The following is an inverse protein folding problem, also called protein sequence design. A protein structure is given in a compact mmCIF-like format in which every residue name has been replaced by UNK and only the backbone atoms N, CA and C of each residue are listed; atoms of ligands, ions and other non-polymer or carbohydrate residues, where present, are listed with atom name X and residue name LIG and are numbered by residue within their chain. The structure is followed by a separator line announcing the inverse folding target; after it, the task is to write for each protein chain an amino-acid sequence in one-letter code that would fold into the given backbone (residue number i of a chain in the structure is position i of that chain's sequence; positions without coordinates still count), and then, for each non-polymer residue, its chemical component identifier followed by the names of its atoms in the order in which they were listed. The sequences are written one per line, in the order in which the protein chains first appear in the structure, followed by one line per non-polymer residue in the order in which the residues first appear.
data_IF_904465696371
#
_entry.id   IF_904465696371
#
_cell.length_a   1.000
_cell.length_b   1.000
_cell.length_c   1.000
_cell.angle_alpha   90.00
_cell.angle_beta   90.00
_cell.angle_gamma   90.00
#
_symmetry.space_group_name_H-M   'P 1'
#
loop_
_entity.id
_entity.type
_entity.pdbx_description
1 polymer ?
#
# COMPACT_ATOMS: atom_id res chain seq x y z
N UNK A 1 24.02 7.39 -32.62
CA UNK A 1 24.26 6.76 -32.19
C UNK A 1 25.63 6.58 -31.65
N UNK A 2 26.75 7.07 -32.31
CA UNK A 2 28.19 7.01 -31.84
C UNK A 2 28.33 7.86 -30.30
N UNK A 3 27.51 8.33 -29.77
CA UNK A 3 27.88 9.22 -28.26
C UNK A 3 27.50 8.75 -27.61
N UNK A 4 26.72 7.30 -27.50
CA UNK A 4 26.26 6.43 -26.63
C UNK A 4 27.14 5.21 -26.58
N UNK A 5 28.06 4.21 -27.49
CA UNK A 5 29.01 3.35 -27.66
C UNK A 5 30.09 4.14 -26.78
N UNK A 6 30.73 5.25 -26.90
CA UNK A 6 31.48 6.07 -26.24
C UNK A 6 31.35 5.95 -24.62
N UNK A 7 30.22 6.49 -24.38
CA UNK A 7 30.15 6.86 -22.45
C UNK A 7 29.83 5.48 -22.54
N UNK A 8 29.56 4.54 -22.86
CA UNK A 8 29.28 2.79 -22.36
C UNK A 8 31.03 2.50 -22.54
N UNK A 9 31.89 2.58 -22.85
CA UNK A 9 33.39 2.39 -23.25
C UNK A 9 33.87 3.03 -22.21
N UNK A 10 33.81 4.08 -21.78
CA UNK A 10 34.23 5.03 -20.28
C UNK A 10 33.84 4.41 -19.20
N UNK A 11 32.52 4.19 -19.38
CA UNK A 11 31.89 3.45 -17.91
C UNK A 11 32.69 2.47 -17.55
N UNK A 12 32.52 1.24 -18.87
CA UNK A 12 33.69 0.30 -18.98
C UNK A 12 34.48 0.13 -17.94
N UNK A 13 36.28 0.98 -18.63
CA UNK A 13 37.28 1.52 -18.43
C UNK A 13 37.14 2.17 -16.87
N UNK A 14 36.65 2.99 -16.56
CA UNK A 14 36.25 3.59 -15.22
C UNK A 14 35.44 2.00 -14.03
N UNK A 15 34.62 1.65 -14.42
CA UNK A 15 34.66 0.58 -13.67
C UNK A 15 35.92 -0.50 -13.71
N UNK A 16 36.85 -1.29 -14.41
CA UNK A 16 37.83 -2.03 -14.66
C UNK A 16 38.62 -0.90 -13.82
N UNK A 17 38.87 -0.11 -13.67
CA UNK A 17 39.86 0.82 -13.34
C UNK A 17 39.35 0.71 -11.87
N UNK A 18 38.02 0.73 -10.87
CA UNK A 18 37.89 0.71 -9.59
C UNK A 18 38.11 -0.81 -9.04
N UNK A 19 37.86 -2.01 -9.83
CA UNK A 19 37.91 -3.66 -9.31
C UNK A 19 39.75 -3.36 -9.82
N UNK A 20 40.31 -2.73 -9.75
CA UNK A 20 41.74 -2.52 -10.13
C UNK A 20 42.27 -1.90 -8.77
N UNK A 21 41.49 -1.11 -8.19
CA UNK A 21 42.18 -0.17 -7.46
C UNK A 21 41.75 -0.61 -5.87
N UNK A 22 40.45 -1.40 -6.01
CA UNK A 22 39.75 -2.66 -4.79
C UNK A 22 40.67 -3.23 -4.76
N UNK A 23 41.72 -3.88 -5.75
CA UNK A 23 42.26 -5.53 -5.34
C UNK A 23 41.54 -7.05 -5.33
N UNK A 24 40.52 -6.58 -6.47
CA UNK A 24 39.59 -7.59 -6.81
C UNK A 24 39.29 -7.95 -7.87
N UNK A 25 40.95 -7.90 -8.39
CA UNK A 25 41.08 -8.81 -10.03
C UNK A 25 40.83 -10.49 -9.55
N UNK A 26 41.29 -10.79 -8.79
CA UNK A 26 41.26 -12.82 -8.36
C UNK A 26 40.05 -13.16 -7.78
N UNK A 27 39.26 -12.25 -7.18
CA UNK A 27 37.80 -13.49 -7.02
C UNK A 27 37.13 -13.80 -8.22
N UNK A 28 37.05 -12.24 -9.17
CA UNK A 28 36.20 -12.60 -10.23
C UNK A 28 36.58 -14.10 -11.42
N UNK A 29 38.11 -13.97 -10.94
CA UNK A 29 38.89 -14.92 -12.22
C UNK A 29 38.46 -16.64 -11.45
N UNK A 30 38.56 -16.58 -10.49
CA UNK A 30 37.96 -17.95 -9.60
C UNK A 30 36.75 -18.75 -9.92
N UNK A 31 35.54 -17.44 -9.68
CA UNK A 31 34.49 -17.67 -10.08
C UNK A 31 33.77 -18.24 -11.22
N UNK A 32 34.51 -17.83 -12.45
CA UNK A 32 34.38 -17.83 -14.10
C UNK A 32 35.11 -19.64 -13.50
N UNK A 33 36.09 -19.60 -13.39
CA UNK A 33 36.90 -21.52 -13.31
C UNK A 33 35.98 -22.42 -13.17
N UNK A 34 35.17 -22.05 -11.70
CA UNK A 34 34.31 -22.35 -11.23
C UNK A 34 32.97 -23.33 -12.11
N UNK A 35 32.47 -22.20 -13.00
CA UNK A 35 31.39 -22.44 -13.62
C UNK A 35 32.16 -23.09 -14.90
N UNK A 36 32.97 -22.51 -15.45
CA UNK A 36 33.32 -23.80 -16.78
C UNK A 36 33.61 -24.98 -16.11
N UNK A 37 34.10 -25.66 -15.00
CA UNK A 37 34.19 -26.82 -14.55
C UNK A 37 32.85 -27.75 -14.77
N UNK A 38 31.88 -26.91 -14.07
CA UNK A 38 30.75 -27.45 -13.61
C UNK A 38 29.58 -28.05 -15.19
N UNK A 39 30.15 -27.12 -16.28
CA UNK A 39 29.54 -27.48 -17.87
C UNK A 39 30.02 -28.56 -18.41
N UNK A 40 30.79 -29.26 -18.50
CA UNK A 40 31.36 -30.64 -19.38
C UNK A 40 30.80 -31.80 -19.00
N UNK A 41 30.28 -32.15 -17.47
CA UNK A 41 29.57 -32.94 -17.33
C UNK A 41 27.92 -33.20 -17.22
N UNK A 42 26.80 -33.23 -18.08
CA UNK A 42 25.88 -34.00 -18.41
C UNK A 42 25.44 -34.49 -19.96
N UNK A 43 25.53 -35.11 -20.65
CA UNK A 43 24.54 -35.59 -21.33
C UNK A 43 23.33 -35.24 -21.11
N UNK A 44 22.29 -35.63 -22.41
CA UNK A 44 20.69 -35.17 -21.93
C UNK A 44 19.98 -36.32 -21.86
N UNK A 45 19.25 -36.07 -21.06
CA UNK A 45 17.96 -37.25 -20.96
C UNK A 45 16.92 -36.74 -21.54
N UNK A 46 16.08 -37.18 -22.10
CA UNK A 46 14.64 -36.48 -22.44
C UNK A 46 13.25 -36.67 -21.40
N UNK A 47 12.98 -35.62 -20.71
CA UNK A 47 12.21 -35.69 -19.69
C UNK A 47 11.05 -34.67 -19.49
N UNK A 48 9.72 -34.35 -19.91
CA UNK A 48 8.48 -33.34 -19.95
C UNK A 48 9.18 -32.20 -18.73
N UNK A 49 8.34 -31.34 -19.37
CA UNK A 49 8.64 -29.87 -18.20
C UNK A 49 7.37 -30.22 -17.24
N UNK A 50 7.72 -29.99 -15.55
CA UNK A 50 7.08 -29.34 -14.51
C UNK A 50 8.23 -28.60 -14.38
N UNK A 51 7.07 -27.29 -14.41
CA UNK A 51 7.83 -25.81 -13.95
C UNK A 51 7.91 -25.72 -12.44
N UNK A 52 9.23 -25.88 -11.87
CA UNK A 52 9.70 -25.26 -10.76
C UNK A 52 10.16 -24.55 -10.61
N UNK A 53 9.58 -23.25 -10.48
CA UNK A 53 9.50 -21.86 -10.00
C UNK A 53 10.70 -21.68 -9.15
N UNK A 54 12.02 -21.38 -9.50
CA UNK A 54 13.50 -21.32 -8.67
C UNK A 54 12.87 -19.78 -7.86
N UNK A 55 13.39 -19.03 -7.00
CA UNK A 55 13.23 -18.20 -6.78
C UNK A 55 14.38 -16.87 -7.66
N UNK A 56 14.29 -16.02 -7.21
CA UNK A 56 14.94 -14.91 -7.88
C UNK A 56 16.66 -14.36 -7.18
N UNK A 57 17.43 -14.86 -7.91
CA UNK A 57 18.54 -14.82 -6.84
C UNK A 57 19.55 -13.64 -7.04
N UNK A 58 18.55 -11.98 -6.98
CA UNK A 58 18.87 -10.86 -6.85
C UNK A 58 17.98 -10.38 -5.78
N UNK A 59 18.36 -9.90 -4.23
CA UNK A 59 17.62 -9.24 -3.35
C UNK A 59 18.53 -8.10 -3.28
N UNK A 60 17.32 -6.91 -3.28
CA UNK A 60 18.17 -5.46 -2.65
C UNK A 60 18.99 -5.88 -1.65
N UNK A 61 19.79 -4.86 -1.25
CA UNK A 61 20.80 -4.97 -0.06
C UNK A 61 19.97 -4.59 1.32
N UNK A 62 18.60 -3.33 1.41
CA UNK A 62 17.74 -3.33 2.36
C UNK A 62 17.12 -4.95 2.55
N UNK A 63 16.54 -6.07 1.83
CA UNK A 63 16.33 -6.73 2.50
C UNK A 63 17.30 -7.72 2.90
N UNK A 64 18.24 -7.77 2.47
CA UNK A 64 19.12 -8.62 2.63
C UNK A 64 19.68 -8.02 4.34
N UNK A 65 20.00 -6.81 4.67
CA UNK A 65 20.30 -6.64 6.34
C UNK A 65 18.99 -6.67 7.84
N UNK A 66 17.99 -7.21 6.75
CA UNK A 66 16.61 -6.80 7.89
C UNK A 66 16.82 -8.34 8.61
N UNK A 67 16.45 -8.10 10.16
CA UNK A 67 16.06 -9.28 10.95
C UNK A 67 15.63 -10.38 10.50
N UNK A 68 14.20 -9.75 10.26
CA UNK A 68 13.58 -10.84 9.52
C UNK A 68 13.15 -10.55 8.22
N UNK A 69 12.91 -11.52 7.50
CA UNK A 69 12.32 -11.30 5.67
C UNK A 69 11.09 -11.32 6.07
N UNK A 70 10.56 -10.43 5.11
CA UNK A 70 9.10 -10.23 5.36
C UNK A 70 8.49 -11.67 4.36
N UNK A 71 7.59 -11.60 4.62
CA UNK A 71 6.60 -13.12 3.77
C UNK A 71 5.38 -12.08 3.19
N UNK A 72 5.76 -12.41 2.29
CA UNK A 72 4.89 -11.77 0.98
C UNK A 72 3.78 -13.66 0.99
N UNK A 73 2.73 -12.59 1.34
CA UNK A 73 1.40 -13.60 1.06
C UNK A 73 0.65 -14.01 -0.58
N UNK A 74 1.77 -14.71 -1.43
CA UNK A 74 1.36 -14.81 -2.84
C UNK A 74 0.02 -15.84 -2.47
N UNK A 75 -1.08 -15.06 -2.44
CA UNK A 75 -2.29 -15.91 -2.69
C UNK A 75 -2.37 -16.80 -4.19
N UNK A 76 -2.19 -17.90 -4.17
CA UNK A 76 -2.36 -19.13 -4.95
C UNK A 76 -3.66 -20.14 -4.32
N UNK A 77 -4.87 -19.72 -4.73
CA UNK A 77 -6.12 -20.85 -4.20
C UNK A 77 -5.64 -21.81 -5.36
N UNK A 78 -5.78 -23.14 -4.82
CA UNK A 78 -6.14 -24.62 -5.59
C UNK A 78 -7.16 -25.12 -4.29
N UNK A 79 -8.38 -25.37 -5.21
CA UNK A 79 -9.44 -25.87 -4.38
C UNK A 79 -9.02 -27.72 -4.18
N UNK A 80 -9.13 -28.32 -3.25
CA UNK A 80 -9.73 -29.30 -2.97
C UNK A 80 -10.33 -29.85 -1.37
N UNK A 81 -11.54 -30.39 -1.85
CA UNK A 81 -12.04 -30.63 -0.24
C UNK A 81 -11.22 -32.48 0.05
N UNK A 82 -11.10 -32.08 1.50
CA UNK A 82 -11.99 -33.41 2.38
C UNK A 82 -11.93 -33.12 3.52
N UNK A 83 -13.15 -33.88 4.05
CA UNK A 83 -13.55 -34.04 5.50
C UNK A 83 -12.41 -35.17 6.22
N UNK A 84 -11.60 -34.88 7.87
CA UNK A 84 -11.77 -35.87 8.61
C UNK A 84 -11.25 -34.94 9.88
N UNK A 85 -12.22 -35.22 10.89
CA UNK A 85 -12.15 -35.85 12.56
C UNK A 85 -10.83 -36.11 13.04
N UNK A 86 -10.44 -35.20 14.36
CA UNK A 86 -10.73 -35.92 15.81
C UNK A 86 -10.05 -35.00 16.88
N UNK A 87 -10.68 -34.73 18.23
CA UNK A 87 -9.84 -34.01 19.18
C UNK A 87 -8.98 -34.69 20.41
N UNK A 88 -8.09 -34.02 20.40
CA UNK A 88 -7.38 -34.34 21.72
C UNK A 88 -7.49 -33.58 23.56
N UNK A 89 -7.55 -34.07 24.09
CA UNK A 89 -7.38 -33.84 25.64
C UNK A 89 -6.57 -33.34 25.97
N UNK A 90 -6.64 -32.50 26.78
CA UNK A 90 -6.52 -32.43 28.43
C UNK A 90 -5.25 -32.66 29.05
N UNK A 91 -4.46 -32.12 29.50
CA UNK A 91 -3.72 -32.58 30.66
C UNK A 91 -3.59 -31.27 31.81
N UNK A 92 -4.54 -31.20 32.98
CA UNK A 92 -3.51 -30.15 34.36
C UNK A 92 -2.72 -30.88 34.76
N UNK A 93 -2.01 -30.01 35.34
CA UNK A 93 -0.97 -29.95 36.30
C UNK A 93 -0.94 -28.48 37.72
N UNK A 94 -0.75 -29.31 38.86
CA UNK A 94 -1.02 -28.71 39.86
C UNK A 94 -0.05 -27.63 40.17
N UNK A 95 -0.28 -27.11 41.23
CA UNK A 95 0.30 -26.16 42.45
C UNK A 95 2.23 -25.96 42.80
N UNK A 96 2.79 -25.14 43.03
CA UNK A 96 2.74 -24.74 44.65
C UNK A 96 3.33 -22.65 44.34
N UNK A 97 2.74 -22.55 45.21
CA UNK A 97 3.45 -21.29 46.29
C UNK A 97 4.79 -21.38 46.33
N UNK A 98 5.89 -20.36 46.09
CA UNK A 98 6.91 -19.68 46.79
C UNK A 98 7.42 -18.44 46.32
N UNK A 99 7.40 -17.81 47.88
CA UNK A 99 7.39 -16.45 48.11
C UNK A 99 8.97 -16.07 47.82
N UNK A 100 9.32 -15.25 47.34
CA UNK A 100 10.49 -14.93 47.60
C UNK A 100 10.64 -12.73 47.32
N UNK A 101 10.60 -12.03 48.18
CA UNK A 101 11.17 -10.66 48.09
C UNK A 101 12.43 -10.23 47.33
N UNK A 102 12.11 -9.51 46.58
CA UNK A 102 13.68 -8.87 46.06
C UNK A 102 13.37 -7.59 45.23
N UNK A 103 13.78 -6.26 45.80
CA UNK A 103 14.30 -5.07 45.01
C UNK A 103 13.73 -4.42 44.36
N UNK A 104 13.30 -3.68 44.34
CA UNK A 104 12.75 -2.50 43.35
C UNK A 104 13.52 -2.26 41.89
N UNK A 105 13.01 -2.53 40.75
CA UNK A 105 13.59 -2.13 39.68
C UNK A 105 12.35 -0.84 39.45
N UNK A 106 12.94 0.67 39.93
CA UNK A 106 12.27 1.66 39.17
C UNK A 106 12.17 1.41 37.80
N UNK A 107 11.10 1.27 37.12
CA UNK A 107 10.38 1.19 35.81
C UNK A 107 10.92 2.60 35.25
N UNK A 108 11.64 2.73 34.19
CA UNK A 108 11.76 4.39 33.44
C UNK A 108 10.11 4.56 33.58
N UNK A 109 10.00 6.07 34.02
CA UNK A 109 8.72 6.70 33.92
C UNK A 109 8.31 6.38 31.97
N UNK A 110 7.50 6.50 31.91
CA UNK A 110 7.13 7.38 30.42
C UNK A 110 7.25 8.68 30.40
N UNK A 111 8.07 8.69 29.13
CA UNK A 111 7.64 10.52 28.63
C UNK A 111 6.93 11.17 29.31
N UNK A 112 6.54 12.37 29.68
CA UNK A 112 5.69 13.32 29.75
C UNK A 112 4.44 13.05 29.03
N UNK A 113 3.39 12.61 28.98
CA UNK A 113 2.41 12.53 27.76
C UNK A 113 1.68 13.49 27.30
N UNK A 114 2.87 14.07 26.03
CA UNK A 114 2.00 14.97 25.23
C UNK A 114 0.48 14.99 25.68
N UNK A 115 -0.15 16.52 25.86
CA UNK A 115 -1.59 16.31 25.83
C UNK A 115 -1.96 16.36 24.51
N UNK A 116 -3.01 14.99 24.19
CA UNK A 116 -3.32 14.17 23.10
C UNK A 116 -4.43 16.17 22.47
N UNK A 117 -4.77 16.68 23.57
CA UNK A 117 -5.72 17.68 23.15
C UNK A 117 -4.84 18.92 22.29
N UNK A 118 -4.05 18.91 22.62
CA UNK A 118 -2.67 20.05 22.25
C UNK A 118 -2.59 19.81 21.05
N UNK A 119 -1.85 18.36 20.59
CA UNK A 119 -1.99 17.79 19.10
C UNK A 119 -2.41 17.72 18.41
N UNK A 120 -4.06 17.65 18.94
CA UNK A 120 -5.29 17.32 17.70
C UNK A 120 -5.29 18.47 17.54
N UNK A 121 -5.34 19.83 18.57
CA UNK A 121 -5.37 20.62 18.14
C UNK A 121 -4.74 21.94 17.29
N UNK A 122 -3.30 21.13 17.44
CA UNK A 122 -2.25 21.74 16.40
C UNK A 122 -1.90 21.38 14.94
N UNK A 123 -2.62 20.02 14.59
CA UNK A 123 -2.94 19.10 13.86
C UNK A 123 -4.28 19.76 13.06
N UNK A 124 -5.62 20.09 13.31
CA UNK A 124 -6.50 20.91 12.84
C UNK A 124 -6.63 21.98 13.29
N UNK A 125 -5.12 22.84 13.28
CA UNK A 125 -5.07 24.41 13.46
C UNK A 125 -4.96 25.48 11.94
N UNK A 126 -5.20 24.43 11.15
CA UNK A 126 -4.61 25.12 9.56
C UNK A 126 -5.87 25.32 9.35
N UNK A 127 -5.61 26.87 8.48
CA UNK A 127 -6.74 27.25 7.47
C UNK A 127 -6.77 26.86 6.09
N UNK A 128 -8.41 26.82 5.76
CA UNK A 128 -7.97 26.43 4.00
C UNK A 128 -7.41 27.88 3.26
N UNK A 129 -6.37 27.02 2.28
CA UNK A 129 -5.86 28.70 1.52
C UNK A 129 -6.10 28.65 0.37
N UNK A 130 -6.60 27.30 -0.08
CA UNK A 130 -7.01 26.98 -2.06
C UNK A 130 -8.86 26.90 -1.62
N UNK A 131 -9.25 26.85 -3.44
CA UNK A 131 -10.69 26.65 -3.12
C UNK A 131 -11.25 25.47 -3.08
N UNK A 132 -12.10 25.19 -3.04
CA UNK A 132 -13.02 23.45 -3.70
C UNK A 132 -12.81 23.37 -4.94
N UNK A 133 -12.42 21.67 -5.28
CA UNK A 133 -12.04 21.35 -6.40
C UNK A 133 -13.59 21.23 -7.73
N UNK A 134 -12.97 21.62 -8.74
CA UNK A 134 -13.91 21.68 -10.03
C UNK A 134 -14.23 20.44 -10.33
N UNK A 135 -15.10 19.62 -10.59
CA UNK A 135 -15.54 18.39 -11.55
C UNK A 135 -16.01 18.49 -12.97
N UNK A 136 -14.70 17.98 -13.55
CA UNK A 136 -14.89 18.00 -14.97
C UNK A 136 -16.29 16.79 -15.95
N UNK A 137 -16.60 16.83 -16.96
CA UNK A 137 -17.39 15.98 -17.69
C UNK A 137 -17.21 14.80 -17.84
N UNK A 138 -15.90 14.23 -16.94
CA UNK A 138 -15.49 12.90 -17.31
C UNK A 138 -15.42 12.74 -15.71
N UNK A 139 -16.09 13.37 -14.26
CA UNK A 139 -16.31 13.07 -13.68
C UNK A 139 -14.68 13.29 -12.83
N UNK A 140 -13.71 13.65 -13.40
CA UNK A 140 -12.03 13.93 -12.21
C UNK A 140 -12.57 15.36 -11.43
N UNK A 141 -11.68 15.23 -10.15
CA UNK A 141 -11.82 16.25 -9.59
C UNK A 141 -10.64 17.36 -10.39
N UNK A 142 -10.34 18.32 -10.01
CA UNK A 142 -9.27 19.71 -10.66
C UNK A 142 -8.73 20.46 -9.69
N UNK A 143 -7.78 20.48 -9.05
CA UNK A 143 -7.33 21.33 -8.20
C UNK A 143 -6.32 22.40 -8.79
N UNK A 144 -6.73 23.67 -8.76
CA UNK A 144 -5.85 24.82 -9.56
C UNK A 144 -4.43 24.79 -8.89
N UNK A 145 -4.57 24.50 -7.80
CA UNK A 145 -2.78 24.61 -7.20
C UNK A 145 -2.01 23.42 -7.62
N UNK A 146 -2.55 22.32 -8.27
CA UNK A 146 -1.34 20.84 -8.42
C UNK A 146 -2.69 20.45 -9.83
N UNK A 147 -2.51 21.20 -10.81
CA UNK A 147 -3.03 20.44 -12.13
C UNK A 147 -2.94 18.43 -12.64
N UNK A 148 -2.05 18.06 -11.89
CA UNK A 148 -1.17 17.02 -12.01
C UNK A 148 -2.36 16.12 -11.37
N UNK A 149 -2.96 16.45 -10.14
CA UNK A 149 -3.74 15.74 -9.29
C UNK A 149 -4.92 15.69 -9.43
N UNK A 150 -5.52 14.48 -10.48
CA UNK A 150 -6.76 14.35 -10.83
C UNK A 150 -7.71 13.30 -10.36
N UNK A 151 -7.81 13.10 -8.87
CA UNK A 151 -8.84 11.72 -8.17
C UNK A 151 -10.19 11.66 -9.18
N UNK A 152 -11.06 11.29 -9.15
CA UNK A 152 -12.07 10.91 -9.38
C UNK A 152 -13.53 10.24 -8.44
N UNK A 153 -12.53 10.51 -7.27
CA UNK A 153 -13.59 9.94 -5.82
C UNK A 153 -13.59 11.19 -4.99
N UNK A 154 -14.56 11.59 -4.42
CA UNK A 154 -14.41 12.64 -3.27
C UNK A 154 -14.19 11.89 -1.90
N UNK A 155 -13.46 12.28 -0.90
CA UNK A 155 -13.30 11.62 0.60
C UNK A 155 -14.79 11.61 1.22
N UNK A 156 -15.57 12.26 0.67
CA UNK A 156 -17.00 12.02 1.32
C UNK A 156 -17.55 10.39 0.34
N UNK A 157 -17.28 10.46 -0.39
CA UNK A 157 -18.08 9.07 -1.61
C UNK A 157 -16.91 8.02 -1.06
N UNK A 158 -15.37 8.48 -1.03
CA UNK A 158 -14.82 7.23 -0.13
C UNK A 158 -15.14 6.72 1.09
N UNK A 159 -16.14 7.61 1.95
CA UNK A 159 -16.13 7.32 3.50
C UNK A 159 -17.57 6.35 2.81
N UNK A 160 -18.74 6.92 2.30
CA UNK A 160 -19.85 6.76 2.18
C UNK A 160 -19.95 5.20 1.48
N UNK A 161 -19.19 4.91 0.21
CA UNK A 161 -19.25 3.73 -0.21
C UNK A 161 -18.03 2.74 0.62
N UNK A 162 -17.95 3.27 1.98
CA UNK A 162 -17.35 2.13 2.45
C UNK A 162 -15.44 1.83 2.20
N UNK A 163 -14.43 2.30 3.16
CA UNK A 163 -13.28 2.35 2.75
C UNK A 163 -12.42 1.40 4.35
N UNK A 164 -11.16 0.94 4.00
CA UNK A 164 -10.78 0.63 4.58
C UNK A 164 -11.11 -0.19 5.96
N UNK A 165 -11.91 -1.28 5.43
CA UNK A 165 -13.01 -1.58 6.70
C UNK A 165 -13.26 -1.13 7.73
N UNK A 166 -13.69 0.00 7.47
CA UNK A 166 -13.95 0.92 8.67
C UNK A 166 -13.33 1.44 10.08
N UNK A 167 -12.08 0.83 9.76
CA UNK A 167 -10.97 1.09 10.65
C UNK A 167 -10.11 2.26 10.75
N UNK A 168 -10.44 3.00 9.72
CA UNK A 168 -9.30 4.46 9.03
C UNK A 168 -9.65 5.03 10.64
N UNK A 169 -10.30 5.42 11.35
CA UNK A 169 -10.19 6.37 12.44
C UNK A 169 -10.61 5.82 13.70
N UNK A 170 -10.35 4.40 13.71
CA UNK A 170 -10.68 3.76 15.03
C UNK A 170 -9.16 4.13 16.21
N UNK A 171 -8.88 4.01 17.71
CA UNK A 171 -7.98 4.25 18.12
C UNK A 171 -6.63 3.89 17.94
N UNK A 172 -6.17 4.82 17.46
CA UNK A 172 -4.66 4.41 16.91
C UNK A 172 -3.74 4.84 17.74
N UNK A 173 -2.80 3.84 18.23
CA UNK A 173 -1.65 3.94 18.94
C UNK A 173 -0.09 4.15 18.07
N UNK A 174 0.26 5.58 18.18
CA UNK A 174 1.57 5.81 17.32
C UNK A 174 2.40 5.17 18.38
N UNK A 175 3.34 4.39 17.63
CA UNK A 175 4.77 4.01 18.25
C UNK A 175 5.76 5.09 18.30
N UNK A 176 6.04 6.10 17.21
CA UNK A 176 6.55 6.95 17.12
C UNK A 176 6.17 7.92 18.19
N UNK A 177 5.20 8.66 18.21
CA UNK A 177 4.68 9.63 19.00
C UNK A 177 3.95 9.16 20.50
N UNK A 178 4.16 7.56 20.63
CA UNK A 178 4.04 6.98 22.26
C UNK A 178 2.59 7.80 23.04
N UNK A 179 1.48 7.93 21.94
CA UNK A 179 0.31 8.27 22.40
C UNK A 179 -0.62 7.46 21.54
N UNK A 180 -1.96 7.00 22.33
CA UNK A 180 -3.38 6.70 21.47
C UNK A 180 -3.98 8.26 20.82
N UNK A 181 -4.21 8.23 19.69
CA UNK A 181 -4.96 8.77 19.12
C UNK A 181 -6.35 8.43 18.74
N UNK A 182 -7.49 9.45 19.15
CA UNK A 182 -8.82 8.95 19.10
C UNK A 182 -9.47 10.34 18.73
N UNK A 183 -10.95 9.68 17.89
CA UNK A 183 -11.74 11.10 17.96
C UNK A 183 -11.88 12.03 16.96
N UNK A 184 -10.38 12.06 16.45
CA UNK A 184 -9.86 12.78 15.23
C UNK A 184 -10.73 13.06 14.11
N UNK A 185 -11.40 12.14 13.79
CA UNK A 185 -12.51 12.12 12.89
C UNK A 185 -13.62 13.65 12.84
N UNK A 186 -13.34 14.31 14.02
CA UNK A 186 -15.03 14.67 14.48
C UNK A 186 -14.20 16.22 13.31
N UNK A 187 -12.79 15.96 12.66
CA UNK A 187 -12.16 17.27 12.04
C UNK A 187 -13.10 17.39 10.73
N UNK A 188 -13.47 15.81 10.69
CA UNK A 188 -14.46 15.93 8.94
C UNK A 188 -15.79 16.52 8.92
N UNK A 189 -16.28 17.56 7.48
CA UNK A 189 -17.54 18.16 7.70
C UNK A 189 -18.48 17.17 8.28
N UNK A 190 -19.70 17.56 8.73
CA UNK A 190 -20.77 16.88 9.37
C UNK A 190 -21.64 16.39 8.22
N UNK A 191 -21.26 17.30 7.38
CA UNK A 191 -21.55 16.74 5.63
C UNK A 191 -21.67 15.29 5.10
N UNK A 192 -20.69 14.95 5.60
CA UNK A 192 -19.88 13.73 5.17
C UNK A 192 -20.47 12.64 5.61
N UNK A 193 -20.51 12.68 7.42
CA UNK A 193 -20.65 12.22 8.16
C UNK A 193 -22.00 12.16 8.74
N UNK A 194 -23.36 12.65 8.42
CA UNK A 194 -24.62 12.90 8.33
C UNK A 194 -25.01 11.49 8.21
N UNK A 195 -26.18 11.37 8.69
CA UNK A 195 -26.58 9.61 8.51
C UNK A 195 -25.55 8.52 8.40
N UNK A 196 -24.57 8.28 8.37
CA UNK A 196 -23.04 7.30 8.58
C UNK A 196 -23.58 6.82 9.90
N UNK A 197 -23.33 5.25 10.09
CA UNK A 197 -22.97 4.89 11.28
C UNK A 197 -21.70 4.86 11.49
N UNK A 198 -21.14 5.77 12.61
CA UNK A 198 -19.37 5.86 13.01
C UNK A 198 -19.44 4.89 13.31
N UNK A 199 -19.74 3.80 13.86
CA UNK A 199 -18.77 2.77 14.85
C UNK A 199 -18.75 1.60 13.80
N UNK A 200 -19.39 1.60 12.69
CA UNK A 200 -19.30 0.78 11.22
C UNK A 200 -18.52 1.07 10.60
N UNK A 201 -18.65 2.37 10.26
CA UNK A 201 -18.01 3.12 8.63
C UNK A 201 -16.50 3.91 9.31
N UNK A 202 -16.33 4.50 10.46
CA UNK A 202 -15.55 5.21 10.69
C UNK A 202 -14.14 4.65 11.80
N UNK A 203 -14.78 3.88 12.60
CA UNK A 203 -14.13 3.98 14.19
C UNK A 203 -14.35 2.12 14.30
N UNK A 204 -14.54 1.52 13.23
CA UNK A 204 -14.85 0.31 13.77
C UNK A 204 -13.49 -0.37 14.18
N UNK A 205 -13.14 -0.94 15.24
CA UNK A 205 -11.88 -1.84 16.07
C UNK A 205 -11.47 -2.46 14.97
N UNK A 206 -12.19 -3.58 14.19
CA UNK A 206 -11.69 -4.71 13.59
C UNK A 206 -12.14 -4.58 12.18
N UNK A 207 -11.09 -4.35 11.21
CA UNK A 207 -10.80 -4.32 9.71
C UNK A 207 -12.35 -5.51 8.95
N UNK A 208 -13.50 -4.88 8.56
CA UNK A 208 -14.51 -5.69 7.80
C UNK A 208 -14.18 -5.16 6.72
N UNK A 209 -14.15 -6.53 5.96
CA UNK A 209 -13.99 -6.44 4.21
C UNK A 209 -15.34 -5.93 3.88
N UNK A 210 -16.26 -6.47 3.94
CA UNK A 210 -17.56 -6.81 3.99
C UNK A 210 -18.24 -4.99 3.77
N UNK A 211 -17.88 -4.22 4.51
CA UNK A 211 -18.59 -2.89 4.28
C UNK A 211 -17.75 -2.08 3.44
N UNK A 212 -16.53 -2.45 2.64
CA UNK A 212 -15.83 -2.03 1.70
C UNK A 212 -16.66 -1.86 0.74
N UNK A 213 -16.42 -1.32 -0.50
CA UNK A 213 -17.38 -0.91 -2.15
C UNK A 213 -17.26 -2.27 -2.46
N UNK A 214 -16.26 -3.00 -2.74
CA UNK A 214 -15.47 -4.44 -3.28
C UNK A 214 -15.83 -5.39 -2.36
N UNK A 215 -15.80 -5.57 -1.20
CA UNK A 215 -16.55 -6.52 -0.16
C UNK A 215 -14.55 -7.30 0.44
N UNK A 216 -13.53 -6.39 -0.27
CA UNK A 216 -12.49 -7.43 0.33
C UNK A 216 -11.21 -6.70 0.87
N UNK A 217 -10.93 -6.79 2.02
CA UNK A 217 -9.45 -6.40 2.39
C UNK A 217 -8.55 -6.36 0.97
N UNK A 218 -7.83 -5.31 1.47
CA UNK A 218 -6.53 -4.19 0.72
C UNK A 218 -6.04 -3.72 1.60
N UNK A 219 -4.69 -3.30 0.95
CA UNK A 219 -3.92 -2.42 1.47
C UNK A 219 -2.87 -2.96 2.90
N UNK A 220 -2.34 -1.70 3.60
CA UNK A 220 -1.07 -1.65 4.48
C UNK A 220 -2.39 -0.90 6.06
N UNK A 221 -1.94 -1.46 6.71
CA UNK A 221 -2.18 -0.54 8.13
C UNK A 221 -1.56 -0.30 8.39
N UNK A 222 -2.78 1.36 9.34
CA UNK A 222 -1.81 2.38 9.73
C UNK A 222 -0.02 2.05 10.50
N UNK A 223 -0.19 1.63 11.59
CA UNK A 223 1.24 0.74 12.00
C UNK A 223 1.91 0.02 10.68
N UNK A 224 1.41 -0.04 9.61
CA UNK A 224 2.71 -0.73 9.17
C UNK A 224 2.83 0.35 8.04
N UNK A 225 2.56 1.31 7.82
CA UNK A 225 2.47 2.89 7.27
C UNK A 225 3.57 3.11 8.14
N UNK A 226 3.53 3.79 9.31
CA UNK A 226 4.26 4.04 10.59
C UNK A 226 5.65 3.53 10.49
N UNK A 227 5.57 1.82 10.64
CA UNK A 227 6.57 0.80 10.30
C UNK A 227 7.67 1.49 9.33
N UNK A 228 7.11 1.47 7.96
CA UNK A 228 7.79 1.80 6.87
C UNK A 228 8.28 3.24 6.77
N UNK A 229 7.99 3.86 7.27
CA UNK A 229 8.12 5.95 7.49
C UNK A 229 7.54 6.57 6.47
N UNK A 230 6.24 5.89 6.18
CA UNK A 230 5.10 6.75 5.35
C UNK A 230 4.79 7.70 5.86
N UNK A 231 4.08 7.77 7.31
CA UNK A 231 3.18 8.67 8.19
C UNK A 231 4.28 10.12 8.19
N UNK A 232 4.07 11.32 7.65
CA UNK A 232 4.33 11.89 8.50
C UNK A 232 3.28 13.38 9.96
N UNK A 233 4.14 12.59 10.75
CA UNK A 233 3.71 12.98 12.23
C UNK A 233 3.49 14.33 12.74
N UNK A 234 4.34 15.63 11.95
CA UNK A 234 4.23 16.19 11.96
C UNK A 234 2.96 17.11 11.07
N UNK A 235 2.13 16.41 10.00
CA UNK A 235 0.95 16.85 9.16
C UNK A 235 0.07 16.30 9.25
N UNK A 236 -0.02 14.84 9.33
CA UNK A 236 -0.77 13.66 9.05
C UNK A 236 -0.83 12.17 9.74
N UNK A 237 -1.33 12.35 10.75
CA UNK A 237 -0.70 11.10 11.30
C UNK A 237 -1.56 9.64 11.30
N UNK A 238 -2.53 10.10 10.67
CA UNK A 238 -3.04 9.08 9.79
C UNK A 238 -2.64 8.69 8.58
N UNK A 239 -1.90 9.32 7.76
CA UNK A 239 -1.43 9.35 6.60
C UNK A 239 -2.26 9.64 5.21
N UNK A 240 -2.19 8.73 4.06
CA UNK A 240 -2.69 9.48 3.13
C UNK A 240 -4.51 9.91 3.32
N UNK A 241 -5.20 9.05 3.71
CA UNK A 241 -6.30 9.69 3.29
C UNK A 241 -6.89 10.60 4.03
N UNK A 242 -6.51 10.78 5.31
CA UNK A 242 -6.22 12.13 6.28
C UNK A 242 -5.64 13.06 5.53
N UNK A 243 -4.51 13.04 5.07
CA UNK A 243 -4.02 14.20 3.85
C UNK A 243 -4.83 14.41 2.98
N UNK A 244 -5.33 13.58 2.23
CA UNK A 244 -6.67 13.86 1.18
C UNK A 244 -7.82 14.68 1.85
N UNK A 245 -8.55 14.00 2.47
CA UNK A 245 -9.49 14.86 3.33
C UNK A 245 -8.94 16.17 3.48
N UNK A 246 -7.91 16.22 3.98
CA UNK A 246 -7.42 18.27 4.08
C UNK A 246 -7.27 18.47 3.56
N UNK A 247 -6.58 18.50 2.04
CA UNK A 247 -6.13 18.76 0.98
C UNK A 247 -7.64 19.06 0.14
N UNK A 248 -8.38 18.17 0.16
CA UNK A 248 -10.05 18.35 -0.75
C UNK A 248 -10.23 19.58 0.11
N UNK A 249 -10.40 20.40 1.47
CA UNK A 249 -10.79 21.11 2.42
C UNK A 249 -9.98 22.07 2.22
N UNK A 250 -9.16 22.14 1.33
CA UNK A 250 -7.88 23.93 1.13
C UNK A 250 -7.05 23.45 1.72
N UNK A 251 -6.39 22.58 2.88
CA UNK A 251 -5.06 22.92 3.50
C UNK A 251 -3.79 22.84 2.35
N UNK A 252 -2.91 23.55 2.13
CA UNK A 252 -1.94 23.29 1.80
C UNK A 252 -0.59 23.01 2.48
N UNK A 253 0.15 22.03 2.28
CA UNK A 253 1.49 21.83 3.36
C UNK A 253 2.63 21.46 2.29
N UNK A 254 3.78 21.40 2.84
CA UNK A 254 4.99 21.25 2.49
C UNK A 254 4.87 19.14 2.24
N UNK A 255 3.82 18.55 2.42
CA UNK A 255 4.14 17.36 1.93
C UNK A 255 2.81 16.79 1.15
N UNK A 256 2.33 18.21 0.22
CA UNK A 256 1.91 17.78 -1.06
C UNK A 256 2.39 16.90 -1.88
N UNK A 257 3.37 17.39 -2.28
CA UNK A 257 3.97 16.94 -3.21
C UNK A 257 4.46 15.65 -3.47
N UNK A 258 4.88 15.23 -1.91
CA UNK A 258 5.22 13.69 -1.40
C UNK A 258 3.74 12.86 -2.21
N UNK A 259 2.51 13.38 -1.06
CA UNK A 259 1.44 12.74 -1.46
C UNK A 259 0.92 12.47 -2.57
N UNK A 260 1.35 13.57 -3.35
CA UNK A 260 0.36 13.68 -4.60
C UNK A 260 1.65 13.00 -5.74
N UNK A 261 3.16 12.69 -5.63
CA UNK A 261 3.79 11.60 -6.40
C UNK A 261 3.20 10.43 -5.92
N UNK A 262 3.19 9.93 -4.50
CA UNK A 262 2.33 8.53 -4.14
C UNK A 262 1.28 8.37 -5.06
N UNK A 263 0.04 9.43 -5.23
CA UNK A 263 -0.91 8.70 -5.75
C UNK A 263 -0.55 8.64 -7.19
N UNK A 264 0.08 9.76 -8.05
CA UNK A 264 0.35 9.48 -9.67
C UNK A 264 1.10 8.06 -9.43
N UNK A 265 1.80 7.26 -8.56
CA UNK A 265 2.37 6.09 -8.52
C UNK A 265 1.43 4.84 -8.68
N UNK A 266 0.76 5.31 -7.64
CA UNK A 266 -0.19 4.07 -7.36
C UNK A 266 -1.08 4.33 -8.37
N UNK A 267 -2.20 5.63 -8.76
CA UNK A 267 -3.70 5.41 -9.76
C UNK A 267 -3.67 6.19 -10.15
N UNK A 268 -2.38 7.43 -11.05
CA UNK A 268 -2.31 8.69 -11.67
C UNK A 268 -1.95 7.37 -13.54
N UNK A 269 -2.00 8.35 -14.13
CA UNK A 269 -2.13 7.79 -15.58
C UNK A 269 -1.08 6.66 -16.17
N UNK A 270 0.03 6.72 -15.60
CA UNK A 270 1.09 5.89 -15.28
C UNK A 270 1.36 5.10 -13.76
N UNK A 271 0.37 4.95 -13.59
CA UNK A 271 0.29 4.52 -12.12
C UNK A 271 0.00 2.69 -12.18
N UNK A 272 0.83 2.18 -11.08
CA UNK A 272 0.77 0.69 -11.18
C UNK A 272 -0.85 0.22 -11.27
N UNK A 273 -1.11 0.67 -9.85
CA UNK A 273 -2.81 -0.17 -9.77
C UNK A 273 -3.59 -0.02 -10.85
N UNK A 274 -3.74 1.30 -11.10
CA UNK A 274 -4.68 2.17 -12.56
C UNK A 274 -4.10 1.04 -14.07
N UNK A 275 -3.10 0.57 -13.89
CA UNK A 275 -2.48 0.26 -15.30
C UNK A 275 -2.98 -1.07 -14.95
N UNK A 276 -2.38 -1.51 -13.59
CA UNK A 276 -3.15 -3.84 -13.33
C UNK A 276 -4.28 -3.32 -13.74
N UNK A 277 -5.48 -3.01 -13.30
CA UNK A 277 -6.76 -3.00 -13.14
C UNK A 277 -7.24 -3.26 -14.98
N UNK A 278 -6.64 -1.89 -15.38
CA UNK A 278 -7.30 -1.67 -16.87
C UNK A 278 -6.98 -2.93 -17.77
N UNK A 279 -5.61 -3.40 -17.59
CA UNK A 279 -4.86 -4.89 -17.92
C UNK A 279 -5.75 -5.89 -17.99
N UNK A 280 -7.03 -5.66 -16.49
CA UNK A 280 -7.34 -7.27 -16.52
C UNK A 280 -8.24 -7.04 -17.45
N UNK A 281 -8.97 -5.85 -16.77
CA UNK A 281 -10.13 -5.52 -17.79
C UNK A 281 -9.87 -5.98 -19.47
N UNK A 282 -9.13 -5.34 -20.21
CA UNK A 282 -8.69 -5.87 -21.42
C UNK A 282 -8.83 -7.45 -21.38
N UNK A 283 -7.81 -8.02 -20.78
CA UNK A 283 -7.64 -9.34 -20.69
C UNK A 283 -8.88 -10.29 -20.64
N UNK A 284 -9.71 -9.60 -20.01
CA UNK A 284 -11.31 -10.83 -19.87
C UNK A 284 -11.95 -9.94 -20.89
N UNK A 285 -11.76 -8.97 -21.95
CA UNK A 285 -12.37 -8.54 -22.60
C UNK A 285 -13.32 -7.72 -22.33
N UNK A 286 -13.69 -6.82 -21.40
CA UNK A 286 -14.45 -6.54 -21.29
C UNK A 286 -14.40 -4.98 -21.74
N UNK A 287 -15.39 -4.24 -22.39
CA UNK A 287 -15.51 -2.95 -22.64
C UNK A 287 -16.18 -1.98 -21.56
N UNK A 288 -17.16 -2.13 -21.38
CA UNK A 288 -18.16 -1.34 -20.87
C UNK A 288 -17.47 -1.26 -19.08
N UNK A 289 -18.12 -0.24 -19.21
CA UNK A 289 -17.72 0.17 -17.29
C UNK A 289 -18.89 0.81 -16.97
N UNK A 290 -19.83 0.14 -16.26
CA UNK A 290 -20.66 1.24 -16.01
C UNK A 290 -20.61 2.47 -14.80
N UNK A 291 -20.64 3.55 -15.26
CA UNK A 291 -20.56 4.76 -14.28
C UNK A 291 -21.53 4.90 -13.31
N UNK A 292 -21.30 5.28 -12.37
CA UNK A 292 -21.97 5.32 -10.89
C UNK A 292 -23.07 5.83 -11.29
N UNK A 293 -24.42 4.78 -11.24
CA UNK A 293 -25.71 4.88 -10.97
C UNK A 293 -27.02 4.46 -12.08
N UNK A 294 -25.92 3.39 -13.05
CA UNK A 294 -26.40 2.81 -13.87
C UNK A 294 -26.30 0.72 -13.65
N UNK A 295 -27.40 0.23 -12.51
CA UNK A 295 -27.41 -1.02 -12.35
C UNK A 295 -27.92 -2.20 -13.20
N UNK A 296 -27.15 -1.95 -14.41
CA UNK A 296 -27.36 -2.85 -15.64
C UNK A 296 -26.49 -3.81 -16.13
N UNK A 297 -25.27 -3.49 -15.22
CA UNK A 297 -24.19 -4.35 -15.85
C UNK A 297 -23.37 -4.11 -14.66
N UNK A 298 -23.31 -4.36 -13.48
CA UNK A 298 -22.58 -4.03 -12.31
C UNK A 298 -21.90 -5.37 -12.22
N UNK A 299 -22.46 -6.62 -12.48
CA UNK A 299 -22.65 -7.94 -12.03
C UNK A 299 -21.15 -8.46 -12.96
N UNK A 300 -21.26 -8.05 -13.58
CA UNK A 300 -19.99 -8.80 -14.97
C UNK A 300 -18.58 -7.76 -14.46
N UNK A 301 -18.37 -6.41 -14.04
CA UNK A 301 -17.92 -5.36 -13.44
C UNK A 301 -16.84 -5.96 -12.48
N UNK A 302 -17.37 -6.06 -11.06
CA UNK A 302 -17.90 -6.21 -10.24
C UNK A 302 -16.49 -7.65 -10.31
N UNK A 303 -16.44 -8.31 -11.09
CA UNK A 303 -15.35 -9.64 -11.15
C UNK A 303 -14.40 -9.23 -11.36
N UNK A 304 -13.58 -8.07 -11.65
CA UNK A 304 -11.92 -7.81 -12.24
C UNK A 304 -11.48 -7.46 -11.06
N UNK A 305 -11.20 -8.47 -10.62
CA UNK A 305 -9.92 -8.25 -9.38
C UNK A 305 -10.37 -7.30 -7.78
N UNK A 306 -11.35 -7.58 -7.76
CA UNK A 306 -12.11 -6.54 -6.18
C UNK A 306 -10.94 -6.41 -5.42
N UNK A 307 -9.61 -6.90 -5.41
CA UNK A 307 -8.62 -6.55 -4.45
C UNK A 307 -7.94 -5.05 -5.15
N UNK A 308 -7.70 -5.36 -6.12
CA UNK A 308 -7.39 -4.03 -7.17
C UNK A 308 -8.33 -2.68 -7.45
N UNK A 309 -9.55 -2.82 -7.12
CA UNK A 309 -10.67 -2.43 -7.36
C UNK A 309 -10.49 -0.94 -6.08
N UNK A 310 -10.26 -2.43 -5.07
CA UNK A 310 -10.61 -1.32 -3.57
C UNK A 310 -9.35 -0.74 -3.45
N UNK A 311 -7.95 -1.27 -3.87
CA UNK A 311 -6.77 -0.81 -4.23
C UNK A 311 -6.85 0.83 -4.60
N UNK A 312 -7.41 0.98 -5.70
CA UNK A 312 -7.72 2.28 -6.63
C UNK A 312 -8.76 3.22 -5.55
N UNK A 313 -9.92 2.70 -5.32
CA UNK A 313 -10.79 3.08 -4.43
C UNK A 313 -9.61 3.55 -3.46
N UNK A 314 -8.93 3.14 -2.37
CA UNK A 314 -8.35 3.86 -1.31
C UNK A 314 -7.66 5.12 -1.50
N UNK A 315 -7.34 5.11 -2.97
CA UNK A 315 -6.14 5.98 -3.21
C UNK A 315 -7.24 7.33 -4.44
N UNK A 316 -8.41 7.19 -3.95
CA UNK A 316 -9.60 8.12 -4.89
C UNK A 316 -9.45 8.03 -6.09
N UNK A 317 -9.56 6.96 -7.11
CA UNK A 317 -9.53 6.42 -8.15
C UNK A 317 -10.46 5.41 -8.32
N UNK A 318 -11.43 5.19 -9.19
CA UNK A 318 -12.46 4.48 -9.94
C UNK A 318 -11.91 3.62 -11.62
N UNK A 319 -12.20 3.06 -12.23
CA UNK A 319 -12.07 2.68 -13.52
C UNK A 319 -13.63 3.82 -13.88
N UNK A 320 -13.38 4.46 -14.94
CA UNK A 320 -14.59 4.80 -15.46
C UNK A 320 -14.21 4.44 -16.81
N UNK A 321 -15.12 4.80 -17.61
CA UNK A 321 -15.29 4.17 -19.74
C UNK A 321 -13.85 5.23 -20.24
N UNK A 322 -14.02 6.25 -19.82
CA UNK A 322 -13.11 7.01 -20.64
C UNK A 322 -11.71 6.46 -20.73
N UNK A 323 -11.27 5.76 -19.17
CA UNK A 323 -9.98 5.47 -18.96
C UNK A 323 -9.70 4.10 -19.48
N UNK A 324 -10.90 3.30 -19.67
CA UNK A 324 -10.87 2.03 -19.99
C UNK A 324 -10.71 2.12 -21.50
N UNK A 325 -11.38 3.33 -22.60
CA UNK A 325 -11.17 3.21 -24.20
C UNK A 325 -9.89 4.05 -23.92
N UNK A 326 -9.31 5.10 -23.89
CA UNK A 326 -8.12 5.23 -23.66
C UNK A 326 -7.40 4.15 -23.81
N UNK A 327 -7.35 3.03 -22.92
CA UNK A 327 -6.25 1.63 -22.65
C UNK A 327 -6.34 1.17 -23.49
N UNK A 328 -7.72 0.52 -23.89
CA UNK A 328 -8.40 -0.20 -25.33
C UNK A 328 -7.55 0.45 -26.66
N UNK A 329 -7.43 2.03 -27.14
CA UNK A 329 -7.35 2.10 -28.00
C UNK A 329 -5.47 2.64 -28.67
N UNK A 330 -4.92 2.79 -26.77
CA UNK A 330 -3.40 3.14 -27.12
C UNK A 330 -2.55 2.35 -25.81
N UNK A 331 -3.19 1.19 -25.29
CA UNK A 331 -1.99 -0.03 -24.44
C UNK A 331 -1.55 0.75 -23.69
N UNK A 332 -1.95 1.99 -23.38
CA UNK A 332 -1.08 2.84 -22.04
C UNK A 332 -2.13 3.66 -21.38
#
# INVERSE_FOLDING_TARGET
MAGYEARRLENIKRNEALVKNLGLQDDFTAQNELKQKSEVQKQPAVKRRKLHISQPTRTSARIASASERPTYNDGSQDDSDSSKRRPRKSKALTSNHNDTSSLGRSSPQPPPSQDLDALIANWSSWTPTAPPPTRDVEGNYHFESHPLFTPNKSPEDIIREGSFGGTYWRPLYSRHLRITISDDWRELPTSWTSGLDIQKYLTNETYNPEINKYGVACGQSIEEWEAAGWIAHEYDVRGWFQWYCRFWLGRRCADDERQISRWRKCVGETGRWRRTLLKKYVQMGIRSVTDEGDDSDEERTGDVSPVVHQTCHHWAWEVRQDALDRFWAEGR
#
